data_IF_613797796021
#
_entry.id   IF_613797796021
#
_cell.length_a   1.000
_cell.length_b   1.000
_cell.length_c   1.000
_cell.angle_alpha   90.00
_cell.angle_beta   90.00
_cell.angle_gamma   90.00
#
_symmetry.space_group_name_H-M   'P 1'
#
loop_
_entity.id
_entity.type
_entity.pdbx_description
1 polymer ?
#
# COMPACT_ATOMS: atom_id res chain seq x y z
N UNK A 1 8.07 6.80 -14.33
CA UNK A 1 8.82 6.86 -13.63
C UNK A 1 8.47 5.65 -12.18
N UNK A 2 8.93 4.78 -12.55
CA UNK A 2 8.22 3.52 -12.03
C UNK A 2 8.83 1.90 -12.25
N UNK A 3 10.27 2.01 -12.11
CA UNK A 3 10.82 1.04 -12.76
C UNK A 3 11.49 -0.32 -11.72
N UNK A 4 11.04 -0.28 -10.81
CA UNK A 4 11.35 -0.51 -9.20
C UNK A 4 10.37 -1.10 -8.78
N UNK A 5 10.55 -2.56 -8.61
CA UNK A 5 9.45 -3.16 -7.35
C UNK A 5 9.73 -2.67 -6.13
N UNK A 6 8.34 -2.30 -5.36
CA UNK A 6 8.36 -1.40 -4.08
C UNK A 6 7.55 -2.26 -3.18
N UNK A 7 7.61 -2.13 -1.67
CA UNK A 7 6.47 -2.36 -0.56
C UNK A 7 5.64 -1.61 -0.92
N UNK A 8 4.26 -1.85 -0.21
CA UNK A 8 3.25 -1.18 0.31
C UNK A 8 2.86 -1.95 1.56
N UNK A 9 2.20 -1.00 3.00
CA UNK A 9 1.11 -1.34 3.60
C UNK A 9 -0.11 -0.58 3.85
N UNK A 10 -0.56 -1.75 4.18
CA UNK A 10 -2.09 -1.09 4.10
C UNK A 10 -2.85 -1.44 5.29
N UNK A 11 -3.05 -0.12 5.83
CA UNK A 11 -3.91 -0.40 7.41
C UNK A 11 -5.50 -0.32 7.50
N UNK A 12 -6.33 -0.93 8.23
CA UNK A 12 -7.60 -0.46 8.31
C UNK A 12 -7.46 -0.65 10.06
N UNK A 13 -8.57 -0.12 10.86
CA UNK A 13 -9.38 0.23 11.93
C UNK A 13 -10.78 0.30 12.04
N UNK A 14 -11.41 -0.07 13.21
CA UNK A 14 -12.37 0.69 13.63
C UNK A 14 -12.52 1.76 14.68
N UNK A 15 -11.75 2.33 14.79
CA UNK A 15 -11.06 3.40 15.51
C UNK A 15 -10.10 4.45 14.60
N UNK A 16 -10.19 5.66 14.81
CA UNK A 16 -9.69 6.39 14.19
C UNK A 16 -7.73 5.93 14.15
N UNK A 17 -7.20 5.79 13.13
CA UNK A 17 -5.64 5.62 12.77
C UNK A 17 -4.69 6.92 13.54
N UNK A 18 -3.82 7.01 14.52
CA UNK A 18 -2.58 7.79 14.10
C UNK A 18 -1.80 8.72 13.05
N UNK A 19 -2.80 8.87 12.04
CA UNK A 19 -1.40 9.55 11.14
C UNK A 19 -0.65 10.43 11.22
N UNK A 20 -0.50 11.19 11.78
CA UNK A 20 0.07 12.03 11.89
C UNK A 20 1.85 11.53 12.96
N UNK A 21 1.43 10.61 13.47
CA UNK A 21 1.73 9.42 14.48
C UNK A 21 3.03 8.50 13.06
N UNK A 22 2.15 7.96 12.30
CA UNK A 22 2.92 7.33 10.91
C UNK A 22 3.14 8.18 10.80
N UNK A 23 3.15 9.42 9.92
CA UNK A 23 3.76 10.36 8.84
C UNK A 23 4.95 10.88 9.73
N UNK A 24 5.29 11.18 10.96
CA UNK A 24 6.68 11.07 11.34
C UNK A 24 7.38 9.97 11.77
N UNK A 25 7.17 8.87 11.98
CA UNK A 25 7.75 7.96 12.30
C UNK A 25 8.28 7.58 10.31
N UNK A 26 7.51 7.73 9.53
CA UNK A 26 7.98 6.96 8.35
C UNK A 26 8.95 8.29 7.28
N UNK A 27 8.90 9.54 7.90
CA UNK A 27 9.72 10.53 7.51
C UNK A 27 10.93 10.48 8.24
N UNK A 28 11.14 9.66 9.40
CA UNK A 28 12.61 9.43 10.07
C UNK A 28 13.00 8.43 9.33
N UNK A 29 12.31 7.32 8.52
CA UNK A 29 12.97 5.89 8.59
C UNK A 29 13.93 5.88 7.32
N UNK A 30 15.31 5.46 7.63
CA UNK A 30 16.53 5.43 6.65
C UNK A 30 16.14 5.05 4.75
N UNK A 31 15.28 4.37 5.47
CA UNK A 31 14.59 4.21 3.98
C UNK A 31 13.25 5.73 3.43
N UNK A 32 13.24 5.92 2.27
CA UNK A 32 12.14 7.00 1.85
C UNK A 32 11.01 6.29 1.90
N UNK A 33 9.77 6.34 2.84
CA UNK A 33 8.46 6.06 2.45
C UNK A 33 7.40 7.63 2.96
N UNK A 34 5.97 7.03 2.03
CA UNK A 34 5.34 8.13 2.50
C UNK A 34 3.87 7.41 3.30
N UNK A 35 3.15 8.36 3.82
CA UNK A 35 1.94 8.08 4.46
C UNK A 35 0.74 8.50 3.12
N UNK A 36 0.01 7.54 2.99
CA UNK A 36 -1.10 8.19 2.22
C UNK A 36 -2.17 8.02 3.16
N UNK A 37 -2.96 8.94 3.05
CA UNK A 37 -4.21 9.24 4.04
C UNK A 37 -5.56 10.43 3.25
N UNK A 38 -7.02 9.94 3.55
CA UNK A 38 -7.53 10.95 3.10
C UNK A 38 -7.66 10.81 1.54
N UNK A 39 -7.26 12.11 0.93
CA UNK A 39 -7.62 12.44 -0.72
C UNK A 39 -6.36 11.22 -1.60
N UNK A 40 -5.50 11.62 -0.77
CA UNK A 40 -3.97 11.42 -1.04
C UNK A 40 -4.20 9.28 -1.66
N UNK A 41 -5.16 9.16 -0.97
CA UNK A 41 -5.11 7.68 -0.36
C UNK A 41 -6.21 7.15 -1.95
N UNK A 42 -7.25 7.95 -2.05
CA UNK A 42 -8.47 7.98 -2.84
C UNK A 42 -7.91 8.34 -4.30
N UNK A 43 -6.78 9.36 -4.41
CA UNK A 43 -6.61 9.04 -5.53
C UNK A 43 -5.11 8.39 -6.05
N UNK A 44 -4.69 7.48 -5.27
CA UNK A 44 -3.88 6.31 -5.20
C UNK A 44 -4.58 5.36 -6.26
N UNK A 45 -5.71 5.12 -5.41
CA UNK A 45 -6.49 3.95 -6.30
C UNK A 45 -7.00 4.04 -7.46
N UNK A 46 -6.69 5.17 -8.11
CA UNK A 46 -7.01 5.43 -9.42
C UNK A 46 -8.84 5.05 -9.73
N UNK A 47 -9.38 4.94 -8.93
CA UNK A 47 -10.89 4.48 -8.92
C UNK A 47 -11.11 3.46 -9.21
N UNK A 48 -9.92 2.42 -8.39
CA UNK A 48 -10.32 0.80 -8.60
C UNK A 48 -10.77 0.62 -7.45
N UNK A 49 -12.00 -0.36 -7.76
CA UNK A 49 -13.36 -0.59 -6.62
C UNK A 49 -12.72 -1.86 -6.18
N UNK A 50 -13.40 -2.30 -5.01
CA UNK A 50 -13.02 -3.13 -4.00
C UNK A 50 -12.86 -4.58 -4.86
N UNK A 51 -12.10 -5.76 -4.63
CA UNK A 51 -12.16 -7.14 -5.24
C UNK A 51 -12.81 -8.06 -4.01
N UNK A 52 -14.09 -8.70 -4.61
CA UNK A 52 -14.85 -9.12 -3.35
C UNK A 52 -14.31 -11.11 -4.15
N UNK A 53 -14.96 -12.14 -2.96
CA UNK A 53 -14.38 -13.55 -3.36
C UNK A 53 -14.81 -14.24 -5.06
N UNK A 54 -16.35 -13.52 -5.20
CA UNK A 54 -16.81 -13.63 -6.65
C UNK A 54 -16.59 -13.10 -7.46
N UNK A 55 -15.53 -12.33 -7.42
CA UNK A 55 -14.61 -11.63 -8.86
C UNK A 55 -13.06 -11.98 -8.50
N UNK A 56 -13.03 -12.33 -7.71
CA UNK A 56 -11.08 -12.55 -7.14
C UNK A 56 -10.90 -13.41 -8.37
N UNK A 57 -9.68 -13.27 -8.76
CA UNK A 57 -8.61 -14.23 -9.82
C UNK A 57 -7.55 -14.64 -9.09
N UNK A 58 -6.51 -15.59 -9.80
CA UNK A 58 -5.31 -16.43 -8.93
C UNK A 58 -4.57 -14.91 -8.91
N UNK A 59 -3.68 -14.83 -8.09
CA UNK A 59 -2.05 -14.22 -8.54
C UNK A 59 -1.55 -14.72 -9.41
N UNK A 60 -0.96 -14.01 -10.53
CA UNK A 60 0.00 -14.88 -11.08
C UNK A 60 0.84 -15.46 -10.46
N UNK A 61 1.90 -16.47 -10.88
CA UNK A 61 3.20 -17.25 -10.58
C UNK A 61 4.21 -15.99 -10.35
N UNK A 62 4.81 -15.89 -9.05
CA UNK A 62 6.03 -15.44 -8.87
C UNK A 62 7.02 -15.73 -9.80
N UNK A 63 7.91 -14.85 -9.77
CA UNK A 63 9.20 -14.55 -11.12
C UNK A 63 9.82 -16.12 -10.32
N UNK A 64 10.63 -16.93 -11.62
CA UNK A 64 11.63 -17.39 -10.42
C UNK A 64 12.48 -16.78 -9.75
N UNK A 65 12.87 -17.14 -8.80
CA UNK A 65 14.04 -16.55 -7.77
C UNK A 65 13.47 -16.06 -6.89
N UNK A 66 12.22 -15.44 -6.63
CA UNK A 66 11.61 -14.28 -6.10
C UNK A 66 11.61 -14.81 -4.00
N UNK A 67 12.31 -15.95 -4.00
CA UNK A 67 12.09 -16.34 -2.57
C UNK A 67 13.06 -16.96 -2.23
N UNK A 68 14.23 -17.26 -3.09
CA UNK A 68 15.12 -17.72 -2.39
C UNK A 68 16.12 -16.86 -1.54
#
# INVERSE_FOLDING_TARGET
RGKRFGNAVLVAAGQPLPVGEFTRRVAGDPHPGRVEHGRGLRDFTGGAGAVSDAVAKASPVPPAGAFD
#
